data_IF_032790580192
#
_entry.id   IF_032790580192
#
_cell.length_a   1.000
_cell.length_b   1.000
_cell.length_c   1.000
_cell.angle_alpha   90.00
_cell.angle_beta   90.00
_cell.angle_gamma   90.00
#
_symmetry.space_group_name_H-M   'P 1'
#
loop_
_entity.id
_entity.type
_entity.pdbx_description
1 polymer ?
#
# COMPACT_ATOMS: atom_id res chain seq x y z
N UNK A 1 -0.55 2.77 31.19
CA UNK A 1 -1.30 2.75 32.67
C UNK A 1 -3.02 1.81 33.36
N UNK A 2 -2.09 0.53 33.47
CA UNK A 2 -3.40 -0.42 33.74
C UNK A 2 -4.45 0.23 34.33
N UNK A 3 -5.52 0.33 33.90
CA UNK A 3 -7.05 0.62 34.63
C UNK A 3 -8.15 -0.61 34.97
N UNK A 4 -7.64 -1.49 35.68
CA UNK A 4 -8.41 -2.77 35.70
C UNK A 4 -9.89 -2.02 36.64
N UNK A 5 -10.73 -2.25 35.79
CA UNK A 5 -12.22 -1.90 36.57
C UNK A 5 -13.21 -3.49 36.42
N UNK A 6 -13.04 -3.96 37.72
CA UNK A 6 -14.01 -4.85 38.13
C UNK A 6 -15.18 -4.73 37.39
N UNK A 7 -16.22 -5.63 36.98
CA UNK A 7 -17.58 -5.22 36.82
C UNK A 7 -18.18 -6.47 37.41
N UNK A 8 -18.69 -6.27 37.96
CA UNK A 8 -19.27 -7.50 38.87
C UNK A 8 -20.81 -7.68 38.19
N UNK A 9 -21.15 -8.49 37.38
CA UNK A 9 -22.49 -8.49 36.84
C UNK A 9 -23.37 -9.67 37.90
N UNK A 10 -24.11 -8.93 38.84
CA UNK A 10 -25.32 -9.61 39.33
C UNK A 10 -25.94 -10.32 38.95
N UNK A 11 -26.45 -11.15 38.54
CA UNK A 11 -27.62 -12.09 37.58
C UNK A 11 -28.40 -12.50 38.80
N UNK A 12 -29.85 -12.02 38.88
CA UNK A 12 -30.49 -11.89 39.27
C UNK A 12 -31.50 -13.46 39.06
N UNK A 13 -30.66 -14.95 39.74
CA UNK A 13 -31.47 -16.07 39.34
C UNK A 13 -33.05 -15.57 40.42
N UNK A 14 -34.03 -16.36 39.55
CA UNK A 14 -34.95 -16.76 40.32
C UNK A 14 -35.14 -18.25 41.08
N UNK A 15 -35.46 -17.99 42.43
CA UNK A 15 -35.41 -19.66 43.63
C UNK A 15 -36.34 -20.54 43.18
N UNK A 16 -36.03 -21.92 43.28
CA UNK A 16 -37.20 -22.66 43.57
C UNK A 16 -36.64 -23.92 43.84
N UNK A 17 -36.61 -24.54 44.96
CA UNK A 17 -36.55 -25.83 45.36
C UNK A 17 -35.44 -26.86 45.17
N UNK A 18 -34.72 -27.23 45.98
CA UNK A 18 -34.91 -28.61 47.00
C UNK A 18 -33.26 -29.44 46.92
N UNK A 19 -32.71 -28.93 47.82
CA UNK A 19 -31.99 -29.87 48.71
C UNK A 19 -31.39 -31.06 48.48
N UNK A 20 -30.61 -31.91 48.00
CA UNK A 20 -30.07 -33.61 48.07
C UNK A 20 -28.66 -32.89 48.23
N UNK A 21 -27.76 -33.27 49.35
CA UNK A 21 -26.33 -32.87 49.52
C UNK A 21 -25.61 -34.25 49.23
N UNK A 22 -24.31 -34.30 48.51
CA UNK A 22 -23.31 -35.07 48.03
C UNK A 22 -21.97 -33.98 48.49
N UNK A 23 -21.26 -34.49 48.88
CA UNK A 23 -19.67 -33.44 49.42
C UNK A 23 -18.98 -34.24 48.34
N UNK A 24 -19.10 -32.72 47.22
CA UNK A 24 -17.75 -32.58 46.83
C UNK A 24 -17.84 -31.10 45.83
N UNK A 25 -18.37 -30.25 46.53
CA UNK A 25 -18.17 -28.61 45.79
C UNK A 25 -17.26 -28.46 44.77
N UNK A 26 -17.44 -29.04 43.72
CA UNK A 26 -16.67 -28.42 42.48
C UNK A 26 -17.27 -26.99 42.47
N UNK A 27 -16.12 -25.93 42.65
CA UNK A 27 -16.94 -24.66 42.50
C UNK A 27 -17.06 -24.35 40.88
N UNK A 28 -18.80 -24.21 40.43
CA UNK A 28 -18.97 -23.70 39.26
C UNK A 28 -17.52 -23.19 38.03
N UNK A 29 -17.65 -23.51 37.27
CA UNK A 29 -16.25 -22.44 36.43
C UNK A 29 -17.41 -21.14 35.95
N UNK A 30 -16.88 -19.84 35.46
CA UNK A 30 -17.09 -19.56 35.11
C UNK A 30 -16.65 -18.66 33.97
N UNK A 31 -17.28 -17.56 32.98
CA UNK A 31 -16.31 -16.80 31.73
C UNK A 31 -16.25 -15.64 32.16
N UNK A 32 -15.02 -15.20 32.09
CA UNK A 32 -14.77 -13.51 32.56
C UNK A 32 -14.86 -13.28 30.89
N UNK A 33 -15.26 -11.94 30.51
CA UNK A 33 -14.74 -11.47 29.44
C UNK A 33 -13.55 -10.24 29.87
N UNK A 34 -12.49 -10.55 29.35
CA UNK A 34 -11.29 -10.07 29.19
C UNK A 34 -10.93 -9.46 28.01
N UNK A 35 -11.11 -8.34 27.88
CA UNK A 35 -10.69 -6.93 26.52
C UNK A 35 -9.90 -6.51 27.12
N UNK A 36 -9.11 -6.75 25.81
CA UNK A 36 -8.13 -6.08 25.44
C UNK A 36 -8.13 -5.12 23.80
N UNK A 37 -8.68 -3.54 24.05
CA UNK A 37 -9.03 -2.71 23.09
C UNK A 37 -7.52 -2.34 22.19
N UNK A 38 -7.52 -2.33 21.29
CA UNK A 38 -6.09 -1.70 20.38
C UNK A 38 -7.31 -1.18 19.63
N UNK A 39 -7.06 0.45 19.70
CA UNK A 39 -7.32 1.51 19.30
C UNK A 39 -8.97 1.50 18.63
N UNK A 40 -9.97 1.29 19.84
CA UNK A 40 -11.37 1.18 19.51
C UNK A 40 -11.63 2.03 20.71
N UNK A 41 -13.25 2.91 20.73
CA UNK A 41 -13.62 3.29 21.58
C UNK A 41 -15.35 2.90 21.93
N UNK A 42 -15.33 1.93 23.46
CA UNK A 42 -16.41 1.18 23.62
C UNK A 42 -17.61 1.82 24.00
N UNK A 43 -19.04 1.25 23.41
CA UNK A 43 -20.03 1.59 24.11
C UNK A 43 -20.76 0.71 24.50
N UNK A 44 -21.02 0.00 25.63
CA UNK A 44 -21.95 -1.03 26.02
C UNK A 44 -23.14 -0.25 26.29
N UNK A 45 -24.18 -0.96 25.74
CA UNK A 45 -25.73 -0.51 26.03
C UNK A 45 -26.39 -1.26 26.36
N UNK A 46 -26.33 -1.77 27.62
CA UNK A 46 -26.98 -3.16 27.99
C UNK A 46 -26.15 -4.15 27.72
N UNK A 47 -26.57 -5.35 26.62
CA UNK A 47 -26.03 -6.62 26.53
C UNK A 47 -25.67 -6.23 25.17
N UNK A 48 -25.77 -5.05 24.86
CA UNK A 48 -25.19 -4.55 22.86
C UNK A 48 -24.10 -4.33 23.03
N UNK A 49 -23.16 -4.89 21.95
CA UNK A 49 -21.46 -4.10 22.27
C UNK A 49 -21.60 -3.87 20.70
N UNK A 50 -21.12 -2.34 20.79
CA UNK A 50 -20.68 -1.57 19.23
C UNK A 50 -19.11 -1.76 19.45
N UNK A 51 -19.22 -2.71 17.79
CA UNK A 51 -17.59 -2.65 17.46
C UNK A 51 -17.04 -1.65 16.82
N UNK A 52 -16.10 -1.26 17.02
CA UNK A 52 -15.14 -0.60 16.07
C UNK A 52 -13.80 -1.30 15.51
N UNK A 53 -13.71 -1.23 14.21
CA UNK A 53 -12.63 -2.30 13.58
C UNK A 53 -12.13 -3.80 14.05
N UNK A 54 -13.00 -4.63 13.37
CA UNK A 54 -12.55 -5.69 13.35
C UNK A 54 -12.00 -6.50 14.65
N UNK A 55 -12.89 -6.99 15.74
CA UNK A 55 -12.79 -6.91 17.25
C UNK A 55 -12.12 -7.95 17.56
N UNK A 56 -11.37 -8.39 18.61
CA UNK A 56 -10.27 -9.77 18.76
C UNK A 56 -11.75 -9.44 19.88
N UNK A 57 -12.49 -10.48 20.34
CA UNK A 57 -13.16 -11.10 21.45
C UNK A 57 -12.40 -11.58 21.96
N UNK A 58 -12.27 -11.40 23.53
CA UNK A 58 -11.27 -12.41 24.71
C UNK A 58 -12.53 -12.97 25.40
N UNK A 59 -12.30 -14.22 25.38
CA UNK A 59 -12.83 -15.05 26.71
C UNK A 59 -12.27 -16.03 27.86
N UNK A 60 -11.86 -15.74 28.81
CA UNK A 60 -11.33 -16.65 29.88
C UNK A 60 -12.20 -17.60 31.11
N UNK A 61 -11.96 -18.60 30.85
CA UNK A 61 -12.35 -19.49 32.17
C UNK A 61 -12.00 -19.44 33.16
N UNK A 62 -12.83 -18.92 34.13
CA UNK A 62 -12.38 -18.66 35.80
C UNK A 62 -12.31 -20.40 36.52
N UNK A 63 -11.87 -20.70 37.80
CA UNK A 63 -12.15 -21.47 38.69
C UNK A 63 -12.26 -23.21 38.19
N UNK A 64 -11.96 -23.00 36.74
CA UNK A 64 -11.44 -24.52 36.44
C UNK A 64 -10.54 -25.20 36.79
N UNK A 65 -10.16 -26.30 37.29
CA UNK A 65 -8.84 -26.88 37.71
C UNK A 65 -7.84 -27.26 36.06
N UNK A 66 -7.13 -27.27 35.99
CA UNK A 66 -5.44 -26.81 35.23
C UNK A 66 -5.89 -28.38 34.55
N UNK A 67 -6.27 -29.46 34.87
CA UNK A 67 -6.08 -30.46 33.76
C UNK A 67 -7.65 -30.99 33.34
N UNK A 68 -8.41 -30.23 33.37
CA UNK A 68 -9.58 -30.50 32.77
C UNK A 68 -9.92 -29.70 31.56
N UNK A 69 -10.71 -30.22 30.52
CA UNK A 69 -10.47 -29.55 28.96
C UNK A 69 -11.60 -29.01 29.27
N UNK A 70 -11.48 -28.07 27.56
CA UNK A 70 -13.00 -27.14 27.57
C UNK A 70 -12.68 -27.80 25.78
N UNK A 71 -14.08 -28.01 25.69
CA UNK A 71 -14.84 -27.34 24.25
C UNK A 71 -15.32 -26.41 23.93
N UNK A 72 -14.74 -25.51 22.89
CA UNK A 72 -15.63 -24.40 22.55
C UNK A 72 -16.09 -24.90 21.44
N UNK A 73 -17.33 -23.80 21.61
CA UNK A 73 -18.46 -23.47 20.46
C UNK A 73 -18.15 -21.89 20.00
N UNK A 74 -18.75 -21.44 18.44
CA UNK A 74 -18.83 -20.50 18.47
C UNK A 74 -20.09 -20.40 17.27
N UNK A 75 -20.78 -19.71 17.50
CA UNK A 75 -22.14 -19.37 16.67
C UNK A 75 -22.07 -17.92 16.39
N UNK A 76 -22.47 -17.52 15.07
CA UNK A 76 -23.03 -16.19 14.97
C UNK A 76 -24.25 -16.25 14.20
N UNK A 77 -25.15 -15.88 14.42
CA UNK A 77 -26.67 -15.42 14.03
C UNK A 77 -26.94 -17.14 14.35
N UNK A 78 -26.87 -17.80 14.82
CA UNK A 78 -27.09 -19.37 15.53
C UNK A 78 -26.59 -20.41 14.85
N UNK A 79 -25.80 -20.12 13.79
CA UNK A 79 -25.41 -20.75 13.29
C UNK A 79 -23.64 -21.39 13.32
N UNK A 80 -23.55 -22.70 13.24
CA UNK A 80 -22.07 -22.93 14.00
C UNK A 80 -20.80 -22.33 13.28
N UNK A 81 -19.54 -21.34 13.55
CA UNK A 81 -18.86 -20.99 13.53
C UNK A 81 -17.34 -21.46 14.08
N UNK A 82 -17.29 -22.63 14.42
CA UNK A 82 -16.26 -22.97 15.36
C UNK A 82 -15.03 -23.45 14.98
N UNK A 83 -15.44 -24.09 13.49
CA UNK A 83 -14.37 -24.95 12.81
C UNK A 83 -14.10 -23.42 12.31
N UNK A 84 -14.54 -22.39 11.49
CA UNK A 84 -13.73 -21.20 11.12
C UNK A 84 -13.25 -20.03 12.10
N UNK A 85 -13.51 -19.94 13.11
CA UNK A 85 -12.79 -18.90 14.24
C UNK A 85 -11.93 -20.11 15.15
N UNK A 86 -12.10 -21.50 15.35
CA UNK A 86 -10.96 -22.07 16.10
C UNK A 86 -9.76 -22.77 15.09
N UNK A 87 -10.42 -22.58 13.93
CA UNK A 87 -9.42 -23.77 12.68
C UNK A 87 -9.49 -24.90 13.29
N UNK A 88 -9.30 -25.83 11.86
CA UNK A 88 -8.69 -27.03 11.84
C UNK A 88 -7.67 -27.56 12.87
N UNK A 89 -7.84 -28.08 13.66
CA UNK A 89 -6.28 -28.77 14.89
C UNK A 89 -5.23 -27.84 14.59
N UNK A 90 -4.78 -27.31 13.80
CA UNK A 90 -3.17 -27.04 13.34
C UNK A 90 -2.87 -25.47 13.83
N UNK A 91 -4.08 -24.61 13.89
CA UNK A 91 -3.71 -23.13 14.46
C UNK A 91 -4.34 -23.09 16.04
N UNK A 92 -3.61 -23.71 16.58
CA UNK A 92 -3.11 -22.92 18.20
C UNK A 92 -3.53 -22.11 18.67
N UNK A 93 -2.96 -21.06 17.87
CA UNK A 93 -2.99 -19.05 18.47
C UNK A 93 -4.76 -19.07 18.78
N UNK A 94 -5.44 -19.18 18.25
CA UNK A 94 -6.76 -18.81 19.05
C UNK A 94 -7.14 -19.15 20.31
N UNK A 95 -6.65 -20.94 20.40
CA UNK A 95 -6.76 -21.07 22.20
C UNK A 95 -5.78 -21.11 23.13
N UNK A 96 -5.79 -20.26 23.85
CA UNK A 96 -4.83 -19.66 24.70
C UNK A 96 -3.74 -21.30 25.29
N UNK A 97 -2.83 -21.42 25.67
CA UNK A 97 -2.08 -22.08 26.83
C UNK A 97 -3.20 -22.72 27.94
N UNK A 98 -3.34 -24.21 27.33
CA UNK A 98 -4.35 -24.88 28.28
C UNK A 98 -5.62 -25.29 28.00
N UNK A 99 -6.20 -24.33 27.00
CA UNK A 99 -7.95 -24.50 26.12
C UNK A 99 -8.11 -23.58 26.72
N UNK A 100 -8.18 -22.56 27.95
CA UNK A 100 -8.71 -21.89 28.97
C UNK A 100 -9.16 -20.45 28.40
N UNK A 101 -8.14 -20.12 27.34
CA UNK A 101 -8.42 -18.64 26.78
C UNK A 101 -9.54 -18.95 25.27
N UNK A 102 -9.66 -18.15 25.15
CA UNK A 102 -10.45 -17.98 23.75
C UNK A 102 -10.66 -16.63 23.01
N UNK A 103 -9.91 -16.69 21.79
CA UNK A 103 -9.55 -15.40 21.51
C UNK A 103 -10.27 -15.62 19.87
N UNK A 104 -10.85 -14.39 19.35
CA UNK A 104 -11.15 -15.10 18.05
C UNK A 104 -11.54 -13.28 17.70
N UNK A 105 -11.46 -12.98 16.24
CA UNK A 105 -12.19 -11.61 15.45
C UNK A 105 -13.34 -11.97 14.57
N UNK A 106 -14.38 -11.18 15.33
CA UNK A 106 -15.75 -10.78 14.44
C UNK A 106 -15.50 -9.94 13.08
N UNK A 107 -15.64 -10.75 12.07
CA UNK A 107 -15.47 -10.26 10.92
C UNK A 107 -16.46 -8.92 10.79
N UNK A 108 -15.32 -8.00 10.09
CA UNK A 108 -15.87 -6.64 10.28
C UNK A 108 -16.88 -6.16 9.34
N UNK A 109 -17.92 -5.60 9.64
CA UNK A 109 -19.59 -5.19 9.42
C UNK A 109 -20.42 -6.13 9.65
N UNK A 110 -19.94 -7.18 10.89
CA UNK A 110 -20.63 -8.35 11.20
C UNK A 110 -22.29 -7.11 11.83
N UNK A 111 -23.41 -7.77 11.89
CA UNK A 111 -23.97 -7.60 12.34
C UNK A 111 -25.18 -8.80 12.72
N UNK A 112 -25.43 -9.23 14.44
CA UNK A 112 -26.27 -9.74 14.76
C UNK A 112 -25.71 -10.68 15.85
N UNK A 113 -26.03 -11.87 16.48
CA UNK A 113 -25.63 -12.22 18.00
C UNK A 113 -24.42 -13.15 17.59
N UNK A 114 -23.70 -13.57 18.54
CA UNK A 114 -22.59 -13.86 18.96
C UNK A 114 -22.91 -14.72 20.29
N UNK A 115 -22.39 -15.85 20.20
CA UNK A 115 -22.78 -17.05 21.35
C UNK A 115 -21.30 -17.67 21.17
N UNK A 116 -20.85 -18.39 22.19
CA UNK A 116 -19.71 -18.34 22.61
C UNK A 116 -20.51 -19.71 24.03
N UNK A 117 -20.04 -20.93 23.95
CA UNK A 117 -20.09 -22.12 24.77
C UNK A 117 -18.92 -22.83 24.73
N UNK A 118 -18.54 -22.74 26.20
CA UNK A 118 -17.54 -23.40 26.76
C UNK A 118 -18.10 -24.49 27.35
N UNK A 119 -17.48 -26.00 27.38
CA UNK A 119 -18.24 -27.50 27.63
C UNK A 119 -17.13 -28.06 28.41
N UNK A 120 -17.18 -28.89 29.86
CA UNK A 120 -16.08 -29.23 30.30
C UNK A 120 -17.28 -30.09 31.14
N UNK A 121 -17.12 -31.45 31.55
CA UNK A 121 -17.68 -32.28 32.17
C UNK A 121 -18.75 -32.49 31.61
N UNK A 122 -19.78 -32.09 32.36
CA UNK A 122 -21.26 -31.64 32.30
C UNK A 122 -21.74 -30.70 32.31
N UNK A 123 -21.04 -29.65 32.45
CA UNK A 123 -21.40 -28.31 32.80
C UNK A 123 -21.20 -27.88 31.74
N UNK A 124 -22.07 -26.70 31.13
CA UNK A 124 -22.12 -25.66 29.49
C UNK A 124 -21.87 -24.79 30.62
N UNK A 125 -20.90 -23.42 29.66
CA UNK A 125 -21.00 -22.07 29.76
C UNK A 125 -21.35 -21.33 28.96
N UNK A 126 -22.60 -20.28 28.71
CA UNK A 126 -22.57 -19.76 27.70
C UNK A 126 -22.62 -18.05 27.83
N UNK A 127 -21.17 -17.59 27.06
CA UNK A 127 -21.59 -15.92 26.54
C UNK A 127 -21.72 -15.64 25.69
N UNK A 128 -22.71 -14.22 25.99
CA UNK A 128 -23.57 -14.34 24.38
C UNK A 128 -23.44 -12.49 24.14
N UNK A 129 -23.37 -11.74 23.02
CA UNK A 129 -23.51 -10.35 22.65
C UNK A 129 -24.16 -10.67 21.49
N UNK A 130 -24.65 -9.18 21.18
CA UNK A 130 -25.63 -8.70 19.82
C UNK A 130 -24.50 -7.71 19.39
N UNK A 131 -23.91 -7.44 18.12
CA UNK A 131 -23.67 -6.70 17.36
C UNK A 131 -24.31 -5.66 16.89
N UNK A 132 -25.11 -4.45 17.15
CA UNK A 132 -25.95 -3.94 16.51
C UNK A 132 -25.71 -3.06 15.67
N UNK A 133 -24.51 -1.95 15.76
CA UNK A 133 -23.84 -1.04 14.60
C UNK A 133 -22.11 -1.25 14.80
N UNK A 134 -21.97 -0.30 13.86
CA UNK A 134 -20.40 -0.25 14.16
C UNK A 134 -20.64 1.74 13.55
N UNK A 135 -20.38 1.97 15.25
CA UNK A 135 -20.06 3.29 15.32
C UNK A 135 -19.60 4.66 13.98
N UNK A 136 -18.68 4.19 13.82
CA UNK A 136 -17.94 4.75 12.35
C UNK A 136 -17.95 4.80 11.27
N UNK A 137 -19.16 4.33 11.27
CA UNK A 137 -19.95 4.18 9.78
C UNK A 137 -20.99 4.58 9.37
N UNK A 138 -20.95 6.04 8.83
CA UNK A 138 -22.54 6.79 8.53
C UNK A 138 -23.32 5.33 7.53
N UNK A 139 -24.16 5.16 8.01
CA UNK A 139 -25.25 4.02 7.82
C UNK A 139 -25.14 2.74 7.73
N UNK A 140 -24.02 1.78 8.56
CA UNK A 140 -23.94 0.67 8.63
C UNK A 140 -23.87 -0.08 7.56
N UNK A 141 -22.61 0.34 6.47
CA UNK A 141 -22.34 -0.44 6.15
C UNK A 141 -20.90 -0.92 6.31
N UNK A 142 -20.68 -2.45 5.59
CA UNK A 142 -19.03 -2.75 6.40
C UNK A 142 -18.23 -2.57 5.38
N UNK A 143 -17.54 -1.48 6.30
CA UNK A 143 -16.51 -0.09 6.07
C UNK A 143 -15.49 -0.86 5.64
N UNK A 144 -15.22 -2.25 5.19
CA UNK A 144 -13.93 -2.90 4.94
C UNK A 144 -13.13 -2.16 4.02
N UNK A 145 -13.75 -1.32 2.75
CA UNK A 145 -13.22 -1.05 1.70
C UNK A 145 -13.69 0.59 1.95
N UNK A 146 -12.93 1.56 1.58
CA UNK A 146 -13.02 2.89 1.70
C UNK A 146 -12.51 3.49 0.53
N UNK A 147 -13.30 4.43 0.46
CA UNK A 147 -13.30 5.37 -1.18
C UNK A 147 -13.14 6.72 -0.43
N UNK A 148 -11.89 7.11 -0.68
CA UNK A 148 -11.25 8.77 -0.58
C UNK A 148 -11.52 9.25 -1.68
N UNK A 149 -12.30 10.10 -1.48
CA UNK A 149 -12.19 11.39 -2.74
C UNK A 149 -11.41 12.48 -2.41
N UNK A 150 -11.34 13.52 -2.56
CA UNK A 150 -10.13 14.55 -2.83
C UNK A 150 -10.96 15.58 -2.20
N UNK A 151 -11.55 15.71 -1.78
CA UNK A 151 -12.77 16.52 -1.05
C UNK A 151 -13.03 16.06 0.41
N UNK A 152 -12.23 15.33 1.37
CA UNK A 152 -12.66 14.69 2.29
C UNK A 152 -13.64 13.50 2.83
N UNK A 153 -14.17 13.22 1.66
CA UNK A 153 -15.53 12.28 1.60
C UNK A 153 -14.96 11.34 1.29
N UNK A 154 -15.65 10.43 2.44
CA UNK A 154 -15.31 9.18 2.06
C UNK A 154 -16.65 8.45 2.21
N UNK A 155 -16.47 7.24 1.42
CA UNK A 155 -17.85 6.53 1.02
C UNK A 155 -17.30 5.01 0.88
N UNK A 156 -18.02 4.29 1.67
CA UNK A 156 -17.91 2.95 2.27
C UNK A 156 -18.71 1.81 1.56
N UNK A 157 -17.85 0.89 0.81
CA UNK A 157 -18.11 -0.63 0.23
C UNK A 157 -18.74 -1.53 0.57
N UNK A 158 -20.18 -2.24 -0.01
CA UNK A 158 -20.63 -2.79 0.52
C UNK A 158 -19.80 -3.93 0.67
N UNK A 159 -19.04 -5.08 1.75
CA UNK A 159 -18.55 -5.95 1.45
C UNK A 159 -18.74 -7.36 1.90
N UNK A 160 -18.60 -8.85 0.97
CA UNK A 160 -18.85 -9.63 1.69
C UNK A 160 -18.12 -10.60 2.43
N UNK A 161 -18.37 -11.11 3.68
CA UNK A 161 -17.02 -11.82 4.02
C UNK A 161 -17.01 -13.52 4.12
N UNK A 162 -16.31 -14.03 3.58
CA UNK A 162 -16.00 -15.64 3.35
C UNK A 162 -15.40 -16.17 4.48
N UNK A 163 -15.84 -16.56 4.90
CA UNK A 163 -15.41 -17.59 6.38
C UNK A 163 -14.23 -18.41 6.04
N UNK A 164 -14.65 -19.33 4.34
CA UNK A 164 -13.88 -20.62 4.25
C UNK A 164 -12.17 -19.59 3.51
N UNK A 165 -12.59 -18.75 2.47
CA UNK A 165 -11.11 -18.09 1.76
C UNK A 165 -10.54 -17.21 3.17
N UNK A 166 -11.53 -16.50 4.15
CA UNK A 166 -11.01 -15.59 5.08
C UNK A 166 -10.98 -13.99 4.27
N UNK A 167 -11.47 -13.90 3.49
CA UNK A 167 -11.05 -12.64 2.72
C UNK A 167 -12.90 -12.16 2.28
N UNK A 168 -12.14 -10.60 1.99
CA UNK A 168 -13.74 -9.65 2.28
C UNK A 168 -13.89 -9.56 0.33
N UNK A 169 -15.19 -9.33 0.07
CA UNK A 169 -15.31 -9.13 -1.43
C UNK A 169 -15.97 -8.13 -1.41
N UNK A 170 -15.73 -6.83 -2.49
CA UNK A 170 -16.92 -5.69 -3.29
C UNK A 170 -16.41 -5.78 -4.37
N UNK A 171 -17.88 -4.61 -4.49
CA UNK A 171 -17.72 -4.12 -6.43
C UNK A 171 -17.33 -3.05 -6.18
N UNK A 172 -16.04 -2.46 -6.78
CA UNK A 172 -15.56 -1.29 -7.20
C UNK A 172 -16.67 -0.66 -8.22
N UNK A 173 -16.96 0.80 -7.94
CA UNK A 173 -17.98 0.94 -9.37
C UNK A 173 -17.36 1.52 -10.55
N UNK A 174 -17.69 1.63 -11.60
CA UNK A 174 -17.45 2.02 -12.67
C UNK A 174 -17.81 3.59 -12.75
N UNK A 175 -18.73 3.97 -12.02
CA UNK A 175 -18.66 5.57 -12.04
C UNK A 175 -18.58 5.65 -10.60
N UNK A 176 -18.39 7.52 -10.58
CA UNK A 176 -18.07 8.29 -9.39
C UNK A 176 -19.18 9.04 -9.22
N UNK A 177 -19.77 9.75 -8.78
CA UNK A 177 -20.53 10.67 -8.55
C UNK A 177 -20.81 11.16 -10.18
N UNK A 178 -21.19 9.97 -11.38
CA UNK A 178 -21.31 10.46 -12.18
C UNK A 178 -20.58 10.66 -13.63
N UNK A 179 -18.90 10.59 -12.62
CA UNK A 179 -18.04 10.42 -13.69
C UNK A 179 -17.18 8.85 -14.05
N UNK A 180 -16.71 8.86 -15.30
CA UNK A 180 -15.87 7.37 -15.71
C UNK A 180 -15.20 7.46 -14.45
N UNK A 181 -14.84 6.37 -13.54
CA UNK A 181 -13.52 5.45 -12.91
C UNK A 181 -12.56 4.95 -14.21
N UNK A 182 -11.87 5.22 -14.49
CA UNK A 182 -10.48 4.57 -14.88
C UNK A 182 -9.72 3.07 -14.48
N UNK A 183 -9.27 3.78 -12.97
CA UNK A 183 -9.16 2.61 -12.13
C UNK A 183 -9.14 3.45 -10.79
N UNK A 184 -8.86 2.28 -9.66
CA UNK A 184 -8.78 2.71 -8.48
C UNK A 184 -6.92 1.99 -7.82
N UNK A 185 -6.68 3.48 -6.97
CA UNK A 185 -5.13 3.24 -6.34
C UNK A 185 -5.44 2.76 -5.48
N UNK A 186 -4.81 1.60 -4.74
CA UNK A 186 -4.75 1.17 -3.71
C UNK A 186 -3.68 1.10 -2.76
N UNK A 187 -4.19 1.64 -1.59
CA UNK A 187 -3.35 2.21 -0.21
C UNK A 187 -1.72 1.36 0.00
N UNK A 188 -1.36 0.71 -0.85
CA UNK A 188 -0.45 -0.21 -0.47
C UNK A 188 0.89 0.13 -0.85
N UNK A 189 2.28 -0.37 -0.09
CA UNK A 189 3.63 0.24 -0.55
C UNK A 189 4.08 0.53 -2.06
N UNK A 190 3.51 -0.24 -2.74
CA UNK A 190 3.60 -0.21 -4.16
C UNK A 190 2.33 -0.15 -5.00
N UNK A 191 2.69 1.37 -6.02
CA UNK A 191 1.84 1.62 -6.60
C UNK A 191 0.79 0.87 -7.19
N UNK A 192 -0.42 0.34 -7.53
CA UNK A 192 -1.25 -0.97 -7.75
C UNK A 192 -2.62 0.10 -7.96
N UNK A 193 -2.86 -0.21 -9.32
CA UNK A 193 -4.23 0.22 -10.25
C UNK A 193 -5.01 -0.80 -10.61
N UNK A 194 -6.38 -0.96 -10.00
CA UNK A 194 -7.17 -1.53 -9.94
C UNK A 194 -8.04 -1.29 -10.77
N UNK A 195 -9.05 -1.91 -12.27
CA UNK A 195 -9.88 -1.98 -12.76
C UNK A 195 -11.44 -2.41 -11.64
N UNK A 196 -12.35 -1.20 -12.12
CA UNK A 196 -13.64 -1.39 -11.27
C UNK A 196 -13.75 -2.90 -11.45
N UNK A 197 -14.56 -3.44 -10.88
CA UNK A 197 -15.24 -4.78 -11.08
C UNK A 197 -15.26 -5.32 -9.44
N UNK A 198 -15.09 -6.71 -9.44
CA UNK A 198 -14.85 -7.31 -8.12
C UNK A 198 -13.59 -7.36 -7.75
N UNK A 199 -13.34 -6.62 -6.49
CA UNK A 199 -12.16 -6.64 -5.47
C UNK A 199 -12.27 -7.72 -4.17
N UNK A 200 -11.31 -8.18 -4.13
CA UNK A 200 -10.92 -9.58 -2.99
C UNK A 200 -9.78 -9.12 -1.95
N UNK A 201 -10.20 -9.31 -0.40
CA UNK A 201 -8.48 -8.57 -0.11
C UNK A 201 -8.80 -9.85 1.36
N UNK A 202 -7.47 -10.45 1.47
CA UNK A 202 -7.46 -11.28 2.64
C UNK A 202 -7.47 -10.53 4.07
N UNK A 203 -8.06 -10.70 5.15
CA UNK A 203 -7.97 -10.21 6.03
C UNK A 203 -6.99 -10.63 7.17
N UNK A 204 -5.99 -10.19 7.32
CA UNK A 204 -4.94 -10.15 8.12
C UNK A 204 -4.92 -9.71 9.76
N UNK A 205 -5.96 -9.29 9.82
CA UNK A 205 -6.00 -8.82 11.56
C UNK A 205 -6.09 -7.63 11.50
N UNK A 206 -5.99 -6.92 12.62
CA UNK A 206 -5.91 -5.39 12.97
C UNK A 206 -6.76 -3.98 11.92
N UNK A 207 -8.19 -4.40 12.35
CA UNK A 207 -8.62 -3.10 11.97
C UNK A 207 -8.48 -2.02 11.01
N UNK A 208 -7.65 -2.38 9.70
CA UNK A 208 -7.14 -1.48 8.95
C UNK A 208 -8.36 -1.29 7.66
N UNK A 209 -8.91 -0.52 7.01
CA UNK A 209 -9.20 -0.15 5.98
C UNK A 209 -8.36 -0.37 4.60
N UNK A 210 -8.93 -1.27 3.70
CA UNK A 210 -8.39 -1.03 2.15
C UNK A 210 -9.11 0.05 1.92
N UNK A 211 -8.25 0.98 1.59
CA UNK A 211 -8.00 2.98 1.40
C UNK A 211 -8.22 2.65 -0.14
N UNK A 212 -9.24 3.08 -1.11
CA UNK A 212 -9.16 3.08 -2.38
C UNK A 212 -9.08 4.43 -2.56
N UNK A 213 -8.62 5.28 -3.64
CA UNK A 213 -8.25 6.45 -4.64
C UNK A 213 -8.89 6.30 -5.64
N UNK A 214 -10.38 6.87 -6.20
CA UNK A 214 -10.38 6.88 -7.55
C UNK A 214 -9.82 7.76 -9.18
N UNK A 215 -9.59 6.83 -10.00
CA UNK A 215 -8.69 7.66 -10.79
C UNK A 215 -9.88 8.14 -12.10
N UNK A 216 -10.26 9.42 -11.90
CA UNK A 216 -10.86 10.16 -12.80
C UNK A 216 -10.65 10.27 -14.09
N UNK A 217 -9.40 10.57 -14.60
CA UNK A 217 -8.44 11.40 -15.50
C UNK A 217 -8.35 10.25 -16.58
N UNK A 218 -8.58 10.24 -17.98
CA UNK A 218 -7.90 8.97 -18.51
C UNK A 218 -6.43 8.97 -18.92
N UNK A 219 -5.71 9.92 -18.67
CA UNK A 219 -3.75 10.20 -18.23
C UNK A 219 -4.09 10.90 -17.09
N UNK A 220 -3.10 10.92 -16.22
CA UNK A 220 -2.53 11.42 -15.35
C UNK A 220 -0.81 11.19 -14.90
N UNK A 221 -0.43 11.51 -13.83
CA UNK A 221 0.19 11.62 -12.94
C UNK A 221 -0.20 11.00 -11.96
N UNK A 222 0.48 10.10 -11.47
CA UNK A 222 0.45 9.63 -9.92
C UNK A 222 2.04 9.49 -8.96
N UNK A 223 1.65 10.52 -7.75
CA UNK A 223 2.50 10.30 -6.55
C UNK A 223 2.24 9.38 -5.76
N UNK A 224 2.78 8.37 -5.35
CA UNK A 224 2.27 7.78 -3.98
C UNK A 224 2.94 8.33 -2.74
N UNK A 225 1.91 8.51 -1.66
CA UNK A 225 2.22 9.00 -0.37
C UNK A 225 3.22 8.42 -0.09
N UNK A 226 4.46 8.82 1.07
CA UNK A 226 5.50 8.24 1.54
C UNK A 226 6.76 8.35 0.37
N UNK A 227 6.69 8.38 -0.67
CA UNK A 227 7.65 7.69 -1.83
C UNK A 227 7.79 9.26 -2.52
N UNK A 228 8.66 9.33 -3.38
CA UNK A 228 9.57 10.74 -3.94
C UNK A 228 9.36 9.81 -5.78
N UNK A 229 8.60 8.77 -5.91
CA UNK A 229 8.37 8.35 -6.87
C UNK A 229 7.22 9.12 -7.88
N UNK A 230 7.37 8.88 -8.85
CA UNK A 230 6.26 9.26 -9.82
C UNK A 230 5.85 8.15 -10.76
N UNK A 231 4.34 8.04 -11.24
CA UNK A 231 3.92 7.57 -12.05
C UNK A 231 3.33 8.13 -13.33
N UNK A 232 2.81 7.19 -14.34
CA UNK A 232 2.05 8.01 -15.57
C UNK A 232 0.98 6.75 -15.74
N UNK A 233 -0.17 7.18 -15.66
CA UNK A 233 -0.93 6.28 -15.92
C UNK A 233 -1.84 6.40 -17.12
N UNK A 234 -1.77 5.89 -18.08
CA UNK A 234 -3.10 5.78 -19.30
C UNK A 234 -4.20 4.94 -19.45
N UNK A 235 -6.05 5.31 -19.57
CA UNK A 235 -6.56 4.03 -19.59
C UNK A 235 -7.11 3.74 -17.94
N UNK A 236 -6.32 3.76 -16.96
CA UNK A 236 -6.13 3.16 -15.95
C UNK A 236 -5.05 1.94 -15.64
N UNK A 237 -4.19 1.83 -16.45
CA UNK A 237 -2.97 1.32 -16.90
C UNK A 237 -1.80 2.26 -16.50
N UNK A 238 -0.90 1.67 -15.29
CA UNK A 238 1.01 2.34 -15.36
C UNK A 238 1.36 2.12 -17.17
N UNK A 239 1.87 3.09 -16.76
CA UNK A 239 2.74 3.10 -17.63
C UNK A 239 3.94 2.66 -17.65
N UNK A 240 4.36 1.53 -18.21
CA UNK A 240 5.82 0.70 -18.06
C UNK A 240 6.73 0.65 -19.14
N UNK A 241 7.96 0.82 -19.19
CA UNK A 241 9.08 0.98 -19.72
C UNK A 241 8.76 1.58 -20.80
N UNK A 242 8.73 2.83 -20.94
CA UNK A 242 8.16 3.72 -22.00
C UNK A 242 8.32 5.06 -22.21
N UNK A 243 8.23 5.63 -23.36
CA UNK A 243 8.19 6.94 -22.80
C UNK A 243 7.06 8.11 -23.28
N UNK A 244 6.97 9.12 -22.37
CA UNK A 244 5.63 9.50 -22.08
C UNK A 244 5.51 11.09 -22.37
N UNK A 245 5.20 11.55 -23.14
CA UNK A 245 4.80 13.09 -23.88
C UNK A 245 3.78 13.67 -23.18
N UNK A 246 4.27 15.04 -21.90
CA UNK A 246 3.08 15.22 -21.37
C UNK A 246 3.64 17.23 -21.82
N UNK A 247 2.78 18.08 -21.75
CA UNK A 247 2.70 19.18 -21.83
C UNK A 247 4.30 19.57 -23.08
N UNK A 248 4.89 18.68 -24.29
CA UNK A 248 5.91 19.05 -24.83
C UNK A 248 7.25 18.67 -24.04
N UNK A 249 6.88 17.71 -22.87
CA UNK A 249 8.19 16.85 -22.54
C UNK A 249 8.36 15.71 -22.38
N UNK A 250 9.15 15.36 -22.46
CA UNK A 250 9.60 13.90 -22.51
C UNK A 250 9.94 13.08 -21.44
N UNK A 251 9.10 12.14 -20.50
CA UNK A 251 9.46 11.87 -19.82
C UNK A 251 10.30 9.66 -20.24
N UNK A 252 10.61 9.51 -19.12
CA UNK A 252 10.65 7.67 -19.23
C UNK A 252 10.30 6.83 -17.84
N UNK A 253 9.65 5.98 -18.34
CA UNK A 253 8.80 5.02 -16.98
C UNK A 253 9.72 3.99 -17.04
N UNK A 254 10.44 3.40 -16.08
CA UNK A 254 10.75 2.44 -16.07
C UNK A 254 10.03 0.88 -16.62
N UNK A 255 10.34 -0.59 -15.90
CA UNK A 255 9.93 -1.55 -16.17
C UNK A 255 8.87 -1.77 -14.89
N UNK A 256 9.29 -0.98 -13.49
CA UNK A 256 8.00 -1.06 -12.88
C UNK A 256 7.11 0.81 -12.78
N UNK A 257 7.59 1.10 -14.19
CA UNK A 257 6.22 2.11 -13.78
C UNK A 257 6.49 3.12 -13.61
N UNK A 258 8.21 3.09 -12.71
CA UNK A 258 8.75 4.77 -11.81
C UNK A 258 9.57 5.44 -12.97
N UNK A 259 9.08 6.78 -13.04
CA UNK A 259 9.45 8.30 -13.61
C UNK A 259 11.19 7.82 -13.64
N UNK A 260 11.84 7.61 -14.58
CA UNK A 260 13.24 7.73 -14.58
C UNK A 260 13.85 9.31 -14.03
N UNK A 261 14.67 9.54 -13.12
CA UNK A 261 15.14 11.32 -12.53
C UNK A 261 16.42 11.01 -12.74
N UNK A 262 17.10 12.41 -12.48
CA UNK A 262 18.60 12.36 -12.33
C UNK A 262 19.96 11.14 -12.96
N UNK A 263 19.05 10.72 -14.12
CA UNK A 263 19.87 9.19 -14.21
C UNK A 263 20.22 9.81 -15.85
N UNK A 264 20.80 8.33 -16.44
CA UNK A 264 20.86 8.19 -17.39
C UNK A 264 20.53 6.93 -18.04
N UNK A 265 19.55 7.18 -19.31
CA UNK A 265 19.32 5.56 -20.15
C UNK A 265 19.33 5.16 -21.23
N UNK A 266 20.07 3.78 -21.50
CA UNK A 266 20.60 3.38 -22.44
C UNK A 266 19.15 2.89 -23.59
N UNK A 267 19.18 3.34 -24.88
CA UNK A 267 17.77 2.85 -25.54
C UNK A 267 17.58 2.73 -26.70
N UNK A 268 17.30 2.22 -27.76
CA UNK A 268 17.29 2.17 -28.99
C UNK A 268 18.91 2.52 -29.78
N UNK A 269 20.15 2.02 -28.87
CA UNK A 269 21.89 2.55 -29.39
C UNK A 269 21.65 3.86 -29.30
N UNK A 270 20.60 4.58 -28.30
CA UNK A 270 21.06 6.12 -27.91
C UNK A 270 21.33 6.08 -26.43
N UNK A 271 22.05 7.11 -25.66
CA UNK A 271 21.91 7.82 -24.34
C UNK A 271 20.91 8.92 -24.51
N UNK A 272 20.35 8.94 -23.08
CA UNK A 272 19.42 9.66 -22.90
C UNK A 272 19.52 10.29 -21.70
N UNK A 273 19.64 11.33 -21.16
CA UNK A 273 19.66 12.11 -19.52
C UNK A 273 18.55 12.85 -19.16
N UNK A 274 17.91 12.71 -17.73
CA UNK A 274 16.99 13.31 -17.10
C UNK A 274 17.04 14.21 -15.95
N UNK A 275 16.57 15.37 -16.23
CA UNK A 275 16.67 16.26 -14.66
C UNK A 275 16.13 15.55 -13.82
N UNK A 276 16.41 15.89 -12.67
CA UNK A 276 15.73 15.87 -10.72
C UNK A 276 14.01 15.58 -11.52
N UNK A 277 13.64 17.20 -12.19
CA UNK A 277 12.25 16.78 -12.06
C UNK A 277 11.52 15.58 -13.02
N UNK A 278 12.59 15.00 -13.71
CA UNK A 278 11.95 13.27 -14.77
C UNK A 278 12.34 13.91 -16.31
N UNK A 279 12.48 15.55 -16.41
CA UNK A 279 12.40 15.89 -17.61
C UNK A 279 13.62 15.34 -18.17
N UNK A 280 13.43 14.58 -19.74
CA UNK A 280 14.56 14.52 -20.72
C UNK A 280 15.30 16.09 -20.77
N UNK A 281 16.34 15.50 -20.88
CA UNK A 281 17.24 16.74 -21.48
C UNK A 281 17.63 16.49 -22.47
N UNK A 282 17.29 18.35 -23.59
CA UNK A 282 17.07 18.29 -24.39
C UNK A 282 17.79 19.72 -25.15
N UNK A 283 18.67 19.81 -26.17
CA UNK A 283 19.51 20.98 -26.95
C UNK A 283 20.16 21.60 -25.93
N UNK A 284 20.75 20.80 -24.73
CA UNK A 284 21.35 21.61 -23.89
C UNK A 284 22.64 20.69 -23.11
N UNK A 285 23.75 21.31 -22.43
CA UNK A 285 24.73 20.35 -21.84
C UNK A 285 24.23 20.21 -20.72
N UNK A 286 25.40 19.05 -20.16
CA UNK A 286 25.19 18.14 -18.98
C UNK A 286 26.70 18.01 -18.78
N UNK A 287 26.75 18.36 -17.37
CA UNK A 287 27.50 18.32 -16.68
C UNK A 287 27.45 16.84 -15.78
N UNK A 288 28.48 16.06 -16.16
CA UNK A 288 27.84 14.55 -14.95
C UNK A 288 29.16 13.99 -15.10
N UNK A 289 29.83 13.56 -13.59
CA UNK A 289 31.01 12.68 -13.59
C UNK A 289 32.25 13.58 -14.01
N UNK A 290 32.07 14.28 -14.01
CA UNK A 290 33.62 15.64 -14.55
C UNK A 290 33.66 15.62 -16.21
N UNK A 291 32.78 15.28 -16.14
CA UNK A 291 32.77 15.38 -18.44
C UNK A 291 31.44 16.28 -18.77
N UNK A 292 31.98 17.12 -19.65
CA UNK A 292 30.36 17.72 -20.17
C UNK A 292 30.02 16.59 -21.44
N UNK A 293 28.71 16.89 -21.39
CA UNK A 293 28.18 16.10 -22.91
C UNK A 293 26.91 17.00 -22.96
N UNK A 294 26.17 16.45 -24.40
CA UNK A 294 25.50 17.53 -25.22
C UNK A 294 24.66 16.08 -25.51
N UNK A 295 23.31 16.92 -25.10
CA UNK A 295 21.91 15.93 -25.86
C UNK A 295 21.47 16.69 -26.62
N UNK A 296 21.33 16.63 -27.88
CA UNK A 296 20.79 16.75 -28.99
C UNK A 296 19.01 17.46 -28.85
N UNK A 297 18.31 17.67 -29.71
CA UNK A 297 16.79 17.71 -29.32
C UNK A 297 16.22 16.69 -29.25
N UNK A 298 16.86 15.95 -30.26
CA UNK A 298 16.23 14.55 -29.94
C UNK A 298 16.31 13.98 -28.56
N UNK A 299 16.83 14.42 -27.84
CA UNK A 299 17.47 14.16 -26.37
C UNK A 299 18.79 13.31 -26.59
N UNK A 300 19.11 12.67 -27.87
CA UNK A 300 20.17 11.68 -27.81
C UNK A 300 21.49 12.25 -27.25
N UNK A 301 22.48 11.40 -26.99
CA UNK A 301 23.54 12.20 -26.01
C UNK A 301 24.20 12.32 -27.47
N UNK A 302 25.31 13.58 -28.00
CA UNK A 302 25.37 13.90 -29.25
C UNK A 302 27.11 13.05 -28.95
N UNK A 303 27.86 12.90 -29.82
CA UNK A 303 29.05 12.10 -30.23
C UNK A 303 29.22 12.96 -31.78
N UNK A 304 31.10 13.19 -31.86
CA UNK A 304 31.28 14.23 -32.94
C UNK A 304 31.31 15.37 -32.66
N UNK A 305 31.43 16.39 -33.88
CA UNK A 305 30.86 17.78 -33.68
C UNK A 305 29.74 17.98 -33.66
N UNK A 306 29.77 19.20 -32.90
CA UNK A 306 28.31 19.60 -32.72
C UNK A 306 28.47 21.37 -32.87
N UNK A 307 27.64 22.02 -33.11
CA UNK A 307 27.79 23.42 -33.44
C UNK A 307 26.33 24.08 -32.21
N UNK A 308 27.44 24.87 -31.37
CA UNK A 308 26.14 25.08 -30.33
C UNK A 308 26.38 26.96 -30.12
N UNK A 309 25.37 27.85 -29.88
CA UNK A 309 25.51 29.11 -29.64
C UNK A 309 26.84 29.91 -30.64
N UNK A 310 26.92 29.38 -31.62
CA UNK A 310 28.03 29.84 -32.99
C UNK A 310 29.23 29.48 -32.89
N UNK A 311 30.21 28.44 -31.71
CA UNK A 311 30.68 27.81 -31.59
C UNK A 311 30.63 26.42 -31.78
N UNK A 312 31.84 25.70 -32.19
CA UNK A 312 31.94 24.41 -32.79
C UNK A 312 32.70 23.55 -31.33
N UNK A 313 32.13 22.51 -30.91
CA UNK A 313 32.75 21.34 -30.15
C UNK A 313 32.82 20.34 -30.89
N UNK A 314 33.46 19.44 -30.07
CA UNK A 314 33.79 17.86 -30.44
C UNK A 314 33.54 17.12 -29.18
N UNK A 315 32.72 16.11 -28.74
CA UNK A 315 32.47 14.77 -28.30
C UNK A 315 33.02 13.85 -28.73
N UNK A 316 33.46 12.76 -27.88
CA UNK A 316 34.21 11.92 -28.09
C UNK A 316 33.05 10.96 -28.12
N UNK A 317 33.52 9.12 -28.49
CA UNK A 317 32.73 7.82 -29.16
C UNK A 317 31.93 7.88 -27.26
N UNK A 318 32.74 8.25 -26.27
CA UNK A 318 31.78 8.40 -25.10
C UNK A 318 30.87 9.28 -24.85
N UNK A 319 30.74 10.36 -25.47
CA UNK A 319 29.95 11.27 -25.45
C UNK A 319 30.94 12.36 -24.70
N UNK A 320 31.34 12.24 -23.86
CA UNK A 320 32.66 13.74 -23.10
C UNK A 320 32.75 14.49 -24.05
N UNK A 321 32.88 15.69 -23.76
CA UNK A 321 33.31 16.81 -24.49
C UNK A 321 34.90 16.90 -24.64
N UNK A 322 35.41 17.08 -25.59
CA UNK A 322 37.16 17.14 -26.12
C UNK A 322 37.12 18.81 -25.34
N UNK A 323 38.78 18.23 -25.28
CA UNK A 323 39.41 19.70 -25.41
C UNK A 323 41.17 19.26 -25.83
N UNK A 324 41.52 20.12 -26.01
CA UNK A 324 43.17 20.24 -26.47
C UNK A 324 43.05 19.82 -28.15
N UNK A 325 43.81 18.67 -28.70
CA UNK A 325 44.06 18.45 -29.76
C UNK A 325 43.39 16.98 -30.23
N UNK A 326 42.43 16.96 -31.37
CA UNK A 326 41.56 16.39 -31.99
C UNK A 326 41.74 16.19 -33.42
N UNK A 327 41.88 14.72 -33.97
CA UNK A 327 42.07 14.53 -35.09
C UNK A 327 40.48 13.71 -35.84
N UNK A 328 40.17 14.30 -36.35
CA UNK A 328 38.70 14.10 -37.03
C UNK A 328 39.21 14.59 -39.13
N UNK A 329 38.67 13.09 -39.81
CA UNK A 329 38.64 13.19 -40.88
C UNK A 329 40.10 13.22 -41.80
N UNK A 330 41.41 13.03 -41.09
CA UNK A 330 43.06 13.73 -41.22
C UNK A 330 42.96 14.85 -41.13
N UNK A 331 42.11 15.50 -40.71
CA UNK A 331 42.35 17.02 -40.15
C UNK A 331 42.60 16.94 -38.49
N UNK A 332 43.49 18.16 -37.69
CA UNK A 332 43.76 17.81 -36.63
C UNK A 332 43.26 19.70 -36.43
N UNK A 333 42.46 19.07 -34.87
CA UNK A 333 41.25 20.68 -34.68
C UNK A 333 42.19 20.95 -33.09
N UNK A 334 41.95 22.48 -32.35
CA UNK A 334 42.57 22.26 -31.20
C UNK A 334 40.86 22.81 -30.32
N UNK A 335 40.39 22.46 -29.50
CA UNK A 335 39.75 22.39 -28.64
C UNK A 335 40.32 23.39 -27.18
N UNK A 336 40.11 24.59 -26.97
CA UNK A 336 40.36 25.45 -25.79
C UNK A 336 40.08 24.51 -24.32
N UNK A 337 40.40 24.92 -23.24
CA UNK A 337 39.74 24.42 -22.23
C UNK A 337 38.30 24.27 -21.91
N UNK A 338 37.49 25.61 -22.70
CA UNK A 338 36.53 25.50 -22.53
C UNK A 338 35.77 24.64 -23.72
N UNK A 339 36.56 23.84 -24.35
CA UNK A 339 35.72 22.91 -25.70
C UNK A 339 35.21 23.42 -26.54
N UNK A 340 35.30 25.01 -26.80
CA UNK A 340 35.04 25.86 -27.74
C UNK A 340 36.22 25.25 -28.66
N UNK A 341 36.11 24.93 -30.34
CA UNK A 341 37.27 24.82 -31.50
C UNK A 341 37.93 26.58 -31.82
N UNK A 342 39.07 26.41 -31.69
CA UNK A 342 40.00 27.74 -32.28
C UNK A 342 39.66 27.40 -33.88
N UNK A 343 39.98 28.37 -34.41
CA UNK A 343 39.87 28.87 -35.56
C UNK A 343 39.87 30.47 -35.72
N UNK A 344 40.80 30.30 -37.22
CA UNK A 344 41.89 31.80 -37.33
C UNK A 344 42.73 32.07 -36.39
N UNK A 345 43.75 31.62 -35.34
CA UNK A 345 44.48 31.81 -34.02
C UNK A 345 45.34 30.66 -34.10
N UNK A 346 46.58 31.21 -33.47
CA UNK A 346 47.47 30.03 -32.82
C UNK A 346 46.81 29.82 -31.51
N UNK A 347 47.47 28.35 -31.22
CA UNK A 347 47.27 27.13 -30.50
C UNK A 347 47.74 27.67 -29.30
N UNK A 348 47.93 27.41 -27.61
CA UNK A 348 48.62 27.79 -26.88
C UNK A 348 50.34 27.06 -26.78
N UNK A 349 50.09 26.36 -27.83
CA UNK A 349 51.51 25.43 -28.02
C UNK A 349 51.90 25.88 -29.40
N UNK A 350 51.48 26.73 -29.99
CA UNK A 350 52.09 27.65 -30.70
C UNK A 350 51.82 27.16 -32.36
N UNK A 351 50.87 26.48 -32.42
CA UNK A 351 50.17 26.06 -33.84
C UNK A 351 49.60 27.11 -34.15
N UNK A 352 49.48 27.00 -35.90
CA UNK A 352 48.18 28.09 -36.53
C UNK A 352 46.83 27.16 -36.66
N UNK A 353 46.16 27.35 -36.55
CA UNK A 353 44.86 26.90 -37.21
C UNK A 353 44.02 27.88 -38.07
N UNK A 354 43.08 27.43 -39.18
CA UNK A 354 42.44 28.32 -40.37
C UNK A 354 41.40 29.03 -39.69
N UNK A 355 41.04 29.31 -40.84
CA UNK A 355 39.25 29.61 -40.76
C UNK A 355 38.38 28.37 -40.42
N UNK A 356 38.51 26.94 -40.87
CA UNK A 356 37.92 26.03 -40.80
C UNK A 356 38.05 25.56 -39.46
N UNK A 357 39.31 25.82 -38.78
CA UNK A 357 39.92 25.55 -37.56
C UNK A 357 40.90 24.39 -37.78
N UNK A 358 41.13 24.09 -38.97
CA UNK A 358 41.85 22.83 -39.54
C UNK A 358 43.40 23.28 -39.23
N UNK A 359 44.48 22.55 -38.69
CA UNK A 359 46.06 22.98 -38.52
C UNK A 359 45.95 22.88 -39.56
N UNK A 360 47.34 23.82 -40.13
CA UNK A 360 47.52 24.16 -41.24
C UNK A 360 49.69 24.13 -40.87
#
# INVERSE_FOLDING_TARGET
>A
MKVSKKITLFSLSLAGLALLAFPHSGKAFELEEEWVIKGGVWYQDGKILRFNNGHEVDIKVLDLPKTEKIEWTVSLNGQDQTVNFLGQEKDKSMVGTEGRYLNFYVPYGYRGDIKVEAKSRNEVKTWSTKVVDDVYHDGGKSGYFRIDESNDQHTYLDAKWDYQTKTYTATLPETLNGQKVFAWEDDYVELKLQKPGVISHSYRGGGAFKILYPILEAESWLKKNYSESWYYQKQGQLVKNAWVKDKGTWYFMNDKGVMFNQTWLYQGSNWYAFKSSGAMIASDWLYDNHSWYYLRDSGSMATGWIKDSGSWYYLNNSGSMATGWVKDSGSWYYLASSGKMLHNTYTPDGYYVDASGAWK
#
